data_IF_255441493414
#
_entry.id   IF_255441493414
#
_cell.length_a   1.000
_cell.length_b   1.000
_cell.length_c   1.000
_cell.angle_alpha   90.00
_cell.angle_beta   90.00
_cell.angle_gamma   90.00
#
_symmetry.space_group_name_H-M   'P 1'
#
loop_
_entity.id
_entity.type
_entity.pdbx_description
1 polymer ?
#
# COMPACT_ATOMS: atom_id res chain seq x y z
N UNK A 1 -6.56 52.12 57.50
CA UNK A 1 -8.12 53.04 56.70
C UNK A 1 -8.26 51.96 55.56
N UNK A 2 -9.40 50.70 55.47
CA UNK A 2 -10.58 50.72 56.16
C UNK A 2 -10.77 49.08 56.20
N UNK A 3 -11.46 48.31 57.32
CA UNK A 3 -12.34 47.22 57.82
C UNK A 3 -13.37 46.93 56.67
N UNK A 4 -13.85 45.75 56.43
CA UNK A 4 -14.93 45.43 55.83
C UNK A 4 -14.89 43.61 56.17
N UNK A 5 -15.01 42.56 57.29
CA UNK A 5 -15.97 42.43 57.77
C UNK A 5 -17.29 41.30 57.19
N UNK A 6 -17.23 40.14 57.55
CA UNK A 6 -17.74 39.06 57.73
C UNK A 6 -19.33 38.65 56.77
N UNK A 7 -19.45 37.44 56.32
CA UNK A 7 -20.82 36.70 56.98
C UNK A 7 -20.57 35.08 56.08
N UNK A 8 -20.82 34.48 57.19
CA UNK A 8 -21.42 32.82 56.45
C UNK A 8 -22.59 32.23 56.54
N UNK A 9 -22.79 31.59 55.63
CA UNK A 9 -23.87 30.81 55.44
C UNK A 9 -24.39 29.73 53.78
N UNK A 10 -23.93 28.35 54.11
CA UNK A 10 -24.18 27.87 54.74
C UNK A 10 -26.09 27.06 53.50
N UNK A 11 -25.72 25.84 53.12
CA UNK A 11 -27.03 25.10 52.94
C UNK A 11 -26.83 24.06 51.42
N UNK A 12 -26.83 22.68 52.02
CA UNK A 12 -27.29 21.66 51.32
C UNK A 12 -27.69 21.66 49.78
N UNK A 13 -27.83 20.85 48.74
CA UNK A 13 -28.60 19.69 48.01
C UNK A 13 -27.62 18.96 48.22
N UNK A 14 -28.30 17.74 48.29
CA UNK A 14 -27.42 16.54 47.96
C UNK A 14 -28.96 15.57 46.95
N UNK A 15 -28.36 15.77 45.31
CA UNK A 15 -29.60 14.87 44.50
C UNK A 15 -28.98 14.00 44.06
N UNK A 16 -29.71 12.68 44.44
CA UNK A 16 -29.27 11.65 43.75
C UNK A 16 -30.19 11.27 42.60
N UNK A 17 -29.67 11.01 41.36
CA UNK A 17 -30.37 10.99 40.03
C UNK A 17 -30.04 8.64 40.13
N UNK A 18 -30.81 8.08 40.64
CA UNK A 18 -31.29 6.71 39.87
C UNK A 18 -31.17 6.88 38.66
N UNK A 19 -30.84 6.44 37.80
CA UNK A 19 -31.21 5.77 36.71
C UNK A 19 -30.73 4.37 36.54
N UNK A 20 -32.13 3.79 36.39
CA UNK A 20 -32.33 2.14 36.61
C UNK A 20 -32.52 2.05 34.37
N UNK A 21 -30.98 1.28 34.30
CA UNK A 21 -30.75 1.05 32.75
C UNK A 21 -31.00 -0.49 32.94
N UNK A 22 -31.99 -1.35 32.32
CA UNK A 22 -32.53 -2.46 31.97
C UNK A 22 -31.10 -3.13 30.84
N UNK A 23 -30.36 -3.89 31.18
CA UNK A 23 -29.51 -4.45 30.54
C UNK A 23 -30.21 -5.65 30.03
N UNK A 24 -30.25 -5.51 28.60
CA UNK A 24 -30.97 -6.74 27.64
C UNK A 24 -29.40 -7.07 27.18
N UNK A 25 -28.78 -7.91 27.70
CA UNK A 25 -27.74 -8.32 27.59
C UNK A 25 -27.73 -9.44 26.09
N UNK A 26 -28.33 -8.60 24.88
CA UNK A 26 -27.78 -8.77 23.66
C UNK A 26 -26.35 -8.95 23.54
N UNK A 27 -25.37 -9.64 23.67
CA UNK A 27 -24.14 -9.21 23.27
C UNK A 27 -23.83 -9.41 21.75
N UNK A 28 -23.11 -8.80 20.88
CA UNK A 28 -23.00 -8.38 19.90
C UNK A 28 -22.12 -9.88 19.26
N UNK A 29 -22.99 -10.79 18.90
CA UNK A 29 -22.27 -11.99 17.81
C UNK A 29 -21.18 -11.17 17.13
N UNK A 30 -19.43 -11.99 18.38
CA UNK A 30 -18.34 -11.37 17.87
C UNK A 30 -18.58 -12.61 16.35
N UNK A 31 -18.61 -11.99 15.09
CA UNK A 31 -18.04 -12.72 14.31
C UNK A 31 -16.55 -13.12 13.45
N UNK A 32 -16.57 -14.29 14.10
CA UNK A 32 -15.09 -14.76 13.80
C UNK A 32 -14.56 -14.72 12.29
N UNK A 33 -14.21 -13.68 11.90
CA UNK A 33 -13.52 -13.21 10.58
C UNK A 33 -12.15 -14.37 10.82
N UNK A 34 -12.34 -15.38 10.70
CA UNK A 34 -11.13 -16.51 10.09
C UNK A 34 -10.49 -15.51 9.06
N UNK A 35 -9.54 -14.72 9.14
CA UNK A 35 -9.08 -13.72 8.43
C UNK A 35 -8.41 -14.00 6.62
N UNK A 36 -9.26 -15.19 6.70
CA UNK A 36 -8.92 -15.09 4.71
C UNK A 36 -9.08 -13.75 4.23
N UNK A 37 -8.00 -13.21 3.57
CA UNK A 37 -8.29 -11.88 3.26
C UNK A 37 -8.83 -12.20 1.58
N UNK A 38 -9.83 -12.19 0.76
CA UNK A 38 -10.09 -12.24 -0.14
C UNK A 38 -9.44 -11.80 -1.76
N UNK A 39 -9.27 -12.83 -2.75
CA UNK A 39 -8.01 -11.80 -3.74
C UNK A 39 -8.50 -10.33 -4.12
N UNK A 40 -9.48 -9.64 -3.63
CA UNK A 40 -9.53 -8.01 -3.96
C UNK A 40 -9.41 -7.39 -2.54
N UNK A 41 -8.46 -8.34 -1.32
CA UNK A 41 -8.31 -7.00 0.16
C UNK A 41 -7.51 -6.46 -0.45
N UNK A 42 -7.38 -5.46 0.46
CA UNK A 42 -6.51 -4.31 -0.21
C UNK A 42 -5.06 -4.76 0.70
N UNK A 43 -4.05 -5.35 -0.07
CA UNK A 43 -2.52 -5.30 0.63
C UNK A 43 -1.74 -3.37 0.77
N UNK A 44 -1.87 -2.59 -0.19
CA UNK A 44 -1.54 -1.55 0.25
C UNK A 44 -2.28 -0.46 -1.34
N UNK A 45 -2.13 0.50 -1.10
CA UNK A 45 -2.49 1.92 -1.63
C UNK A 45 -1.90 3.21 -1.43
N UNK A 46 -1.70 3.83 -2.65
CA UNK A 46 -0.73 5.14 -3.00
C UNK A 46 -1.22 6.09 -3.91
N UNK A 47 -0.56 7.33 -4.34
CA UNK A 47 -0.55 7.67 -5.31
C UNK A 47 0.51 7.98 -6.92
N UNK A 48 -0.03 7.24 -7.33
CA UNK A 48 0.75 7.17 -8.85
C UNK A 48 1.61 8.61 -9.04
N UNK A 49 2.75 8.55 -10.33
CA UNK A 49 2.75 9.93 -10.39
C UNK A 49 1.91 10.44 -11.34
N UNK A 50 0.86 10.35 -11.75
CA UNK A 50 -0.26 10.81 -12.55
C UNK A 50 -1.44 10.80 -11.86
N UNK A 51 -0.95 10.81 -10.21
CA UNK A 51 -2.30 11.50 -9.30
C UNK A 51 -3.48 11.05 -9.26
N UNK A 52 -3.91 9.46 -9.73
CA UNK A 52 -4.28 8.76 -9.69
C UNK A 52 -4.14 7.66 -8.49
N UNK A 53 -5.38 7.05 -7.34
CA UNK A 53 -4.83 5.88 -5.92
C UNK A 53 -4.60 4.74 -7.11
N UNK A 54 -3.54 4.01 -6.55
CA UNK A 54 -2.93 2.63 -7.11
C UNK A 54 -3.83 2.04 -6.22
N UNK A 55 -4.17 0.86 -6.06
CA UNK A 55 -4.13 0.02 -5.30
C UNK A 55 -3.35 -1.64 -5.34
N UNK A 56 -2.99 -1.51 -4.52
CA UNK A 56 -2.40 -3.48 -4.33
C UNK A 56 -3.21 -4.18 -3.69
N UNK A 57 -4.00 -5.44 -4.80
CA UNK A 57 -4.70 -6.10 -3.81
C UNK A 57 -3.98 -7.89 -3.67
N UNK A 58 -4.62 -8.04 -3.08
CA UNK A 58 -3.94 -9.70 -2.68
C UNK A 58 -3.71 -10.23 -3.94
N UNK A 59 -4.56 -10.50 -4.93
CA UNK A 59 -4.60 -11.24 -6.06
C UNK A 59 -4.91 -12.74 -6.04
N UNK A 60 -4.61 -13.54 -7.00
CA UNK A 60 -4.38 -14.97 -7.22
C UNK A 60 -3.12 -15.30 -8.14
N UNK A 61 -2.65 -16.18 -7.84
CA UNK A 61 -1.85 -17.02 -8.84
C UNK A 61 -1.68 -18.54 -8.80
N UNK A 62 -2.02 -19.07 -9.85
CA UNK A 62 -2.61 -20.83 -10.07
C UNK A 62 -1.29 -21.18 -10.82
N UNK A 63 -0.35 -20.23 -11.51
CA UNK A 63 0.89 -21.10 -12.63
C UNK A 63 1.03 -20.69 -13.62
N UNK A 64 -0.59 -20.51 -14.01
CA UNK A 64 -0.37 -20.10 -15.56
C UNK A 64 -1.26 -18.36 -15.44
N UNK A 65 -2.30 -18.01 -14.57
CA UNK A 65 -3.08 -17.10 -14.64
C UNK A 65 -3.07 -16.61 -13.23
N UNK A 66 -3.23 -15.06 -13.08
CA UNK A 66 -3.33 -14.53 -11.61
C UNK A 66 -3.15 -13.12 -11.75
N UNK A 67 -3.33 -12.36 -10.89
CA UNK A 67 -3.15 -10.81 -10.53
C UNK A 67 -2.50 -10.37 -8.88
N UNK A 68 -2.06 -9.30 -8.78
CA UNK A 68 -1.86 -8.20 -7.78
C UNK A 68 -0.33 -8.67 -7.18
N UNK A 69 -0.79 -9.08 -5.87
CA UNK A 69 0.32 -9.15 -5.01
C UNK A 69 0.57 -10.47 -5.23
N UNK A 70 -0.07 -11.97 -5.45
CA UNK A 70 0.30 -13.04 -4.91
C UNK A 70 1.32 -13.67 -6.36
N UNK A 71 0.81 -12.83 -7.68
CA UNK A 71 1.28 -13.04 -8.71
C UNK A 71 2.92 -12.58 -8.75
N UNK A 72 3.01 -11.19 -8.38
CA UNK A 72 3.94 -10.32 -8.37
C UNK A 72 5.29 -11.08 -7.41
N UNK A 73 4.87 -11.34 -5.98
CA UNK A 73 5.76 -12.18 -5.31
C UNK A 73 6.06 -13.21 -6.01
N UNK A 74 5.14 -14.21 -5.72
CA UNK A 74 5.52 -15.84 -6.10
C UNK A 74 6.27 -16.07 -7.65
N UNK A 75 5.51 -15.37 -8.61
CA UNK A 75 6.02 -15.45 -10.14
C UNK A 75 7.16 -14.61 -10.77
N UNK A 76 7.13 -13.08 -10.07
CA UNK A 76 8.07 -12.56 -11.02
C UNK A 76 9.29 -12.16 -9.85
N UNK A 77 9.43 -12.17 -8.37
CA UNK A 77 9.87 -11.94 -7.44
C UNK A 77 9.96 -10.63 -7.33
N UNK A 78 9.04 -9.79 -7.05
CA UNK A 78 9.11 -8.37 -7.02
C UNK A 78 8.44 -8.08 -5.31
N UNK A 79 8.76 -6.90 -4.96
CA UNK A 79 8.10 -6.47 -3.50
C UNK A 79 7.21 -5.62 -4.06
N UNK A 80 6.33 -5.68 -2.80
CA UNK A 80 5.39 -3.99 -2.81
C UNK A 80 6.06 -2.98 -3.49
N UNK A 81 7.73 -2.87 -2.47
CA UNK A 81 8.20 -1.38 -2.91
C UNK A 81 8.57 -1.00 -4.46
N UNK A 82 8.91 -2.40 -4.81
CA UNK A 82 9.20 -1.91 -6.85
C UNK A 82 7.90 -2.13 -7.26
N UNK A 83 6.72 -2.58 -6.80
CA UNK A 83 5.39 -1.73 -7.79
C UNK A 83 5.43 -0.26 -7.46
N UNK A 84 5.41 -0.07 -6.35
CA UNK A 84 5.38 1.51 -5.72
C UNK A 84 6.37 2.53 -6.95
N UNK A 85 7.64 1.80 -6.56
CA UNK A 85 8.93 2.58 -7.28
C UNK A 85 8.45 2.48 -8.63
N UNK A 86 7.83 1.71 -9.45
CA UNK A 86 7.38 1.54 -10.78
C UNK A 86 6.31 2.29 -10.96
N UNK A 87 5.20 2.82 -10.42
CA UNK A 87 4.45 3.49 -10.17
C UNK A 87 4.45 5.00 -10.01
N UNK A 88 5.74 5.55 -9.10
CA UNK A 88 5.85 6.56 -8.46
C UNK A 88 6.75 7.36 -9.19
N UNK A 89 8.22 6.63 -10.02
CA UNK A 89 8.80 7.20 -10.68
C UNK A 89 9.30 6.83 -12.08
N UNK A 90 8.17 6.09 -12.66
CA UNK A 90 7.74 5.79 -14.31
C UNK A 90 8.39 7.25 -15.26
N UNK A 91 9.32 6.46 -15.93
CA UNK A 91 9.75 7.51 -16.89
C UNK A 91 8.87 7.80 -17.75
N UNK A 92 8.16 6.40 -18.53
CA UNK A 92 7.06 6.19 -19.76
C UNK A 92 6.16 5.95 -19.00
N UNK A 93 4.71 6.10 -19.81
CA UNK A 93 3.26 5.95 -19.01
C UNK A 93 2.42 5.71 -20.56
N UNK A 94 2.39 4.56 -20.37
CA UNK A 94 1.76 4.16 -21.73
C UNK A 94 -0.23 3.12 -21.60
N UNK A 95 -0.89 3.67 -22.30
CA UNK A 95 -1.90 3.37 -22.30
C UNK A 95 -1.86 1.91 -22.86
N UNK A 96 -2.65 0.70 -22.19
CA UNK A 96 -2.85 -0.01 -22.75
C UNK A 96 -4.60 -0.59 -22.64
N UNK A 97 -5.06 -0.03 -23.25
CA UNK A 97 -6.72 -0.12 -23.26
C UNK A 97 -7.76 0.00 -22.40
N UNK A 98 -8.41 0.63 -22.39
CA UNK A 98 -9.41 0.98 -21.30
C UNK A 98 -8.77 2.10 -20.16
N UNK A 99 -9.12 1.94 -19.04
CA UNK A 99 -8.64 2.51 -18.36
C UNK A 99 -7.27 1.52 -17.47
N UNK A 100 -6.26 1.13 -17.96
CA UNK A 100 -5.21 0.04 -18.04
C UNK A 100 -4.16 0.96 -18.38
N UNK A 101 -3.15 1.82 -17.65
CA UNK A 101 -1.96 2.14 -17.44
C UNK A 101 -0.62 1.09 -17.32
N UNK A 102 0.06 1.16 -18.21
CA UNK A 102 2.04 0.59 -18.33
C UNK A 102 2.68 1.51 -17.73
N UNK A 103 2.95 1.45 -16.50
CA UNK A 103 3.87 2.39 -16.00
C UNK A 103 5.59 1.58 -16.32
N UNK A 104 6.36 2.06 -16.93
CA UNK A 104 7.70 1.77 -16.88
C UNK A 104 8.71 2.74 -16.58
N UNK A 105 9.87 1.63 -15.80
CA UNK A 105 10.69 2.77 -14.60
C UNK A 105 11.93 1.85 -15.45
N UNK A 106 13.08 2.53 -15.41
CA UNK A 106 14.55 2.02 -15.48
C UNK A 106 15.08 1.89 -14.57
N UNK A 107 15.41 0.23 -14.10
CA UNK A 107 16.32 0.06 -12.23
C UNK A 107 17.85 -0.11 -13.20
N UNK A 108 18.50 0.43 -12.43
CA UNK A 108 20.23 0.48 -12.80
C UNK A 108 20.39 -0.37 -11.45
N UNK A 109 21.13 -1.59 -12.03
CA UNK A 109 22.34 -2.32 -11.30
C UNK A 109 23.97 -1.84 -11.19
N UNK A 110 24.15 -0.86 -10.13
CA UNK A 110 24.90 -0.33 -9.95
C UNK A 110 26.03 -1.35 -9.20
N UNK A 111 27.20 -1.80 -9.42
CA UNK A 111 28.74 -2.19 -8.87
C UNK A 111 29.43 -1.05 -8.64
N UNK A 112 30.05 -0.75 -7.53
CA UNK A 112 30.70 0.03 -7.01
C UNK A 112 32.20 -0.86 -6.53
N UNK A 113 33.70 -0.61 -6.91
CA UNK A 113 34.89 -1.27 -6.90
C UNK A 113 35.67 -0.27 -6.18
N UNK A 114 36.78 -0.44 -5.34
CA UNK A 114 37.62 0.41 -4.72
C UNK A 114 37.28 0.58 -3.05
N UNK A 115 37.68 1.51 -2.41
CA UNK A 115 37.35 1.62 -0.94
C UNK A 115 37.67 3.17 -0.46
N UNK A 116 36.75 3.59 0.47
CA UNK A 116 36.60 5.02 0.76
C UNK A 116 36.83 6.22 -0.48
N UNK A 117 37.41 6.98 -0.31
CA UNK A 117 37.73 8.45 -1.52
C UNK A 117 37.62 7.78 -2.81
N UNK A 118 38.11 6.76 -2.80
CA UNK A 118 38.60 6.05 -4.16
C UNK A 118 37.25 4.68 -4.96
N UNK A 119 36.44 4.93 -3.97
CA UNK A 119 34.89 4.16 -4.41
C UNK A 119 34.58 4.77 -6.09
N UNK A 120 34.61 3.75 -6.98
CA UNK A 120 34.25 4.38 -8.16
C UNK A 120 32.92 3.00 -8.59
N UNK A 121 31.71 3.97 -9.19
CA UNK A 121 30.62 3.16 -9.00
C UNK A 121 30.17 3.23 -10.45
N UNK A 122 29.72 2.03 -11.12
CA UNK A 122 29.50 2.23 -12.46
C UNK A 122 28.02 1.26 -12.53
N UNK A 123 27.08 1.84 -13.44
CA UNK A 123 25.84 0.78 -14.45
C UNK A 123 26.27 -0.38 -14.87
N UNK A 124 26.36 -1.15 -14.20
CA UNK A 124 26.70 -2.58 -15.33
C UNK A 124 25.47 -3.10 -16.21
N UNK A 125 24.15 -2.91 -15.89
CA UNK A 125 23.00 -3.16 -16.16
C UNK A 125 21.71 -2.42 -16.28
N UNK A 126 20.97 -2.53 -16.74
CA UNK A 126 19.92 -1.83 -16.95
C UNK A 126 18.51 -2.48 -17.38
N UNK A 127 17.52 -2.48 -16.64
CA UNK A 127 16.29 -3.17 -16.62
C UNK A 127 15.30 -2.20 -16.49
N UNK A 128 14.28 -2.56 -17.40
CA UNK A 128 13.08 -1.90 -17.78
C UNK A 128 11.85 -2.10 -16.10
N UNK A 129 11.59 -2.29 -15.41
CA UNK A 129 10.30 -2.50 -14.57
C UNK A 129 8.79 -1.79 -14.85
N UNK A 130 8.52 -3.25 -15.52
CA UNK A 130 6.75 -2.49 -15.60
C UNK A 130 5.77 -2.76 -14.71
N UNK A 131 4.88 -1.97 -14.43
CA UNK A 131 3.68 -1.89 -13.70
C UNK A 131 2.52 -2.09 -14.36
N UNK A 132 1.37 -2.75 -14.95
CA UNK A 132 0.33 -2.46 -15.18
C UNK A 132 -0.76 -2.55 -14.25
N UNK A 133 -1.61 -1.23 -14.24
CA UNK A 133 -2.39 -0.83 -13.41
C UNK A 133 -3.92 -0.63 -14.02
N UNK A 134 -4.59 -1.71 -13.78
CA UNK A 134 -6.21 -0.77 -14.06
C UNK A 134 -7.06 -0.49 -13.16
N UNK A 135 -7.02 1.11 -13.82
CA UNK A 135 -7.98 2.01 -13.00
C UNK A 135 -9.69 2.28 -13.08
N UNK A 136 -9.86 1.03 -13.39
CA UNK A 136 -11.46 0.85 -13.83
C UNK A 136 -12.02 0.61 -12.53
N UNK A 137 -13.37 1.20 -12.15
CA UNK A 137 -13.84 1.38 -10.58
C UNK A 137 -14.65 -0.07 -10.94
N UNK A 138 -14.38 -0.42 -9.15
CA UNK A 138 -14.89 -1.73 -8.62
C UNK A 138 -16.40 -1.28 -7.75
N UNK A 139 -17.37 -2.14 -7.22
CA UNK A 139 -18.84 -1.99 -6.44
C UNK A 139 -17.92 -0.80 -5.12
N UNK A 140 -16.95 -1.35 -4.88
CA UNK A 140 -16.87 -1.07 -3.61
C UNK A 140 -15.61 0.68 -3.26
N UNK A 141 -16.24 1.12 -4.31
CA UNK A 141 -15.97 2.78 -4.65
C UNK A 141 -14.24 3.07 -5.14
N UNK A 142 -13.43 2.53 -5.18
CA UNK A 142 -12.04 2.01 -5.36
C UNK A 142 -11.83 1.27 -6.70
N UNK A 143 -10.78 1.25 -7.44
CA UNK A 143 -10.32 0.69 -8.51
C UNK A 143 -10.03 -0.86 -8.43
N UNK A 144 -9.60 -1.42 -9.57
CA UNK A 144 -9.20 -2.78 -9.58
C UNK A 144 -7.86 -2.83 -8.83
N UNK A 145 -7.00 -2.16 -9.35
CA UNK A 145 -5.47 -1.85 -9.10
C UNK A 145 -4.64 -2.23 -9.99
N UNK A 146 -3.53 -2.90 -8.76
CA UNK A 146 -2.02 -3.50 -10.18
C UNK A 146 -2.30 -4.96 -10.52
N UNK A 147 -2.47 -5.11 -11.97
CA UNK A 147 -2.58 -6.35 -12.04
C UNK A 147 -1.44 -7.14 -12.15
N UNK A 148 -0.35 -6.28 -12.37
CA UNK A 148 1.28 -7.13 -12.29
C UNK A 148 1.79 -5.97 -12.34
N UNK A 149 2.96 -6.94 -12.17
CA UNK A 149 4.40 -6.16 -12.61
C UNK A 149 5.72 -7.12 -12.52
N UNK A 150 6.74 -6.83 -13.55
CA UNK A 150 7.58 -7.89 -14.49
C UNK A 150 8.69 -6.90 -15.22
N UNK A 151 9.82 -7.78 -15.03
CA UNK A 151 11.05 -7.29 -15.94
C UNK A 151 11.06 -7.09 -17.42
N UNK A 152 10.57 -6.41 -18.14
CA UNK A 152 10.30 -6.61 -20.18
C UNK A 152 11.39 -7.06 -20.22
N UNK A 153 12.66 -7.80 -19.87
CA UNK A 153 13.82 -8.19 -20.53
C UNK A 153 14.49 -9.59 -19.99
N UNK A 154 13.60 -9.75 -18.83
CA UNK A 154 13.82 -11.04 -17.67
C UNK A 154 12.47 -11.81 -17.47
N UNK A 155 12.03 -12.68 -18.16
CA UNK A 155 10.49 -13.44 -17.41
C UNK A 155 11.40 -14.66 -17.49
N UNK A 156 10.60 -14.96 -16.33
CA UNK A 156 9.45 -14.51 -15.59
C UNK A 156 9.80 -13.78 -14.36
N UNK A 157 11.17 -14.34 -13.98
CA UNK A 157 11.17 -13.69 -12.41
C UNK A 157 12.58 -12.49 -12.53
N UNK A 158 12.31 -11.83 -11.77
CA UNK A 158 13.20 -10.44 -11.84
C UNK A 158 14.50 -10.76 -10.99
N UNK A 159 15.53 -10.01 -11.61
CA UNK A 159 16.79 -10.40 -10.29
C UNK A 159 16.98 -10.01 -8.92
N UNK A 160 17.10 -10.23 -8.47
CA UNK A 160 17.12 -9.93 -6.53
C UNK A 160 17.38 -8.62 -6.84
N UNK A 161 18.18 -8.13 -7.28
CA UNK A 161 18.79 -6.64 -7.11
C UNK A 161 17.46 -5.29 -7.40
N UNK A 162 16.77 -6.40 -8.67
CA UNK A 162 15.61 -5.31 -8.61
C UNK A 162 14.43 -5.40 -7.85
N UNK A 163 14.57 -6.43 -6.82
CA UNK A 163 13.00 -6.77 -6.06
C UNK A 163 12.67 -5.63 -4.80
N UNK A 164 13.60 -4.68 -4.80
CA UNK A 164 13.17 -3.23 -3.67
C UNK A 164 13.41 -2.21 -4.32
N UNK A 165 13.70 -2.28 -6.09
CA UNK A 165 13.78 -0.93 -6.60
C UNK A 165 14.44 0.01 -6.18
N UNK A 166 15.59 0.02 -5.29
CA UNK A 166 16.16 0.57 -4.46
C UNK A 166 16.90 1.74 -5.38
N UNK A 167 16.90 1.09 -6.65
CA UNK A 167 18.29 2.26 -7.24
C UNK A 167 17.55 2.92 -8.51
N UNK A 168 16.64 3.72 -8.40
CA UNK A 168 15.79 4.46 -9.27
C UNK A 168 16.32 6.32 -9.33
#
# INVERSE_FOLDING_TARGET
MRTFARRMAAATTAAIVVFAALLVGGGPASADSSGHFGPYSVVDSWKAKTGETVYLRVGSWDGNRGSGYTKIVNYHNLTTAAVKAATLYSKDIKPQGGTTKRFETPVEHVECHGASIFRTCRVIEVITLVAVVNFRPLGDGTTFGVVTAFCDNRPPRCPDWVKDAINI
#
